data_IF_146944665553
#
_entry.id   IF_146944665553
#
_cell.length_a   1.000
_cell.length_b   1.000
_cell.length_c   1.000
_cell.angle_alpha   90.00
_cell.angle_beta   90.00
_cell.angle_gamma   90.00
#
_symmetry.space_group_name_H-M   'P 1'
#
loop_
_entity.id
_entity.type
_entity.pdbx_description
1 polymer ?
#
# COMPACT_ATOMS: atom_id res chain seq x y z
N UNK A 1 2.15 -1.49 -10.94
CA UNK A 1 4.07 -1.65 -10.42
C UNK A 1 3.78 -0.65 -8.76
N UNK A 2 3.29 -0.09 -8.41
CA UNK A 2 2.78 0.78 -6.95
C UNK A 2 2.82 -0.51 -6.20
N UNK A 3 1.60 -0.91 -6.12
CA UNK A 3 1.09 -2.13 -5.22
C UNK A 3 2.64 -3.03 -4.59
N UNK A 4 3.19 -3.92 -5.71
CA UNK A 4 4.28 -4.95 -5.73
C UNK A 4 5.19 -4.10 -4.68
N UNK A 5 5.70 -2.79 -5.14
CA UNK A 5 6.91 -2.14 -4.82
C UNK A 5 6.39 -1.84 -3.14
N UNK A 6 5.34 -1.68 -2.75
CA UNK A 6 4.64 -1.64 -1.45
C UNK A 6 4.75 -2.73 -0.66
N UNK A 7 4.10 -3.86 -0.93
CA UNK A 7 4.17 -5.08 -0.85
C UNK A 7 5.73 -5.71 0.07
N UNK A 8 6.70 -5.43 -1.37
CA UNK A 8 8.12 -5.57 -0.76
C UNK A 8 8.31 -4.67 0.44
N UNK A 9 8.62 -3.50 0.26
CA UNK A 9 8.55 -2.57 1.83
C UNK A 9 7.81 -2.96 2.95
N UNK A 10 6.91 -3.13 2.57
CA UNK A 10 5.25 -3.71 3.81
C UNK A 10 6.51 -4.91 4.38
N UNK A 11 6.99 -5.41 3.83
CA UNK A 11 7.37 -7.14 3.88
C UNK A 11 8.47 -6.70 4.69
N UNK A 12 9.80 -5.97 4.03
CA UNK A 12 10.75 -5.57 4.92
C UNK A 12 10.96 -4.53 6.23
N UNK A 13 9.96 -4.17 6.32
CA UNK A 13 10.24 -3.30 7.61
C UNK A 13 9.30 -4.36 9.16
N UNK A 14 8.90 -5.18 8.18
CA UNK A 14 7.97 -6.17 9.42
C UNK A 14 9.24 -7.04 9.72
N UNK A 15 10.46 -7.53 8.98
CA UNK A 15 11.09 -8.42 9.34
C UNK A 15 12.32 -8.21 10.56
N UNK A 16 12.75 -9.29 10.98
CA UNK A 16 13.88 -9.07 12.58
C UNK A 16 15.19 -8.61 11.64
N UNK A 17 15.79 -7.71 12.26
CA UNK A 17 15.86 -6.93 13.25
C UNK A 17 15.16 -5.31 13.09
N UNK A 18 14.81 -5.48 11.62
CA UNK A 18 14.21 -4.12 11.33
C UNK A 18 12.64 -3.61 12.14
N UNK A 19 12.33 -4.78 12.27
CA UNK A 19 11.00 -4.28 12.65
C UNK A 19 10.82 -3.83 14.57
N UNK A 20 12.38 -3.61 14.99
CA UNK A 20 12.84 -3.02 16.15
C UNK A 20 13.25 -1.68 15.63
N UNK A 21 13.85 -1.27 14.34
CA UNK A 21 14.38 0.08 14.59
C UNK A 21 12.56 0.67 13.72
N UNK A 22 11.88 -0.03 13.16
CA UNK A 22 10.66 0.43 12.58
C UNK A 22 10.15 1.11 13.81
N UNK A 23 9.66 0.08 14.65
CA UNK A 23 8.74 0.55 15.98
C UNK A 23 9.46 2.04 17.11
N UNK A 24 11.10 2.09 16.97
CA UNK A 24 11.65 3.01 17.65
C UNK A 24 11.65 4.54 16.89
N UNK A 25 11.47 4.29 15.35
CA UNK A 25 11.59 5.25 14.47
C UNK A 25 10.42 5.38 13.92
N UNK A 26 9.01 5.07 14.93
CA UNK A 26 7.64 5.10 14.32
C UNK A 26 7.67 4.85 12.05
N UNK A 27 7.87 4.17 11.72
CA UNK A 27 8.09 3.67 10.65
C UNK A 27 6.72 2.78 10.85
N UNK A 28 5.74 3.46 9.68
CA UNK A 28 4.23 2.51 9.49
C UNK A 28 4.30 2.39 8.27
N UNK A 29 3.70 1.08 8.20
CA UNK A 29 3.50 0.24 6.88
C UNK A 29 2.81 1.41 5.72
N UNK A 30 3.44 1.24 4.72
CA UNK A 30 2.59 2.05 3.38
C UNK A 30 1.64 1.46 3.05
N UNK A 31 0.34 2.15 3.24
CA UNK A 31 -0.82 1.61 2.47
C UNK A 31 -1.38 1.64 0.77
N UNK A 32 -1.77 0.49 0.48
CA UNK A 32 -1.76 0.12 -0.83
C UNK A 32 -2.61 1.02 -1.81
N UNK A 33 -2.27 1.37 -2.86
CA UNK A 33 -3.22 2.04 -3.98
C UNK A 33 -4.12 1.18 -4.25
N UNK A 34 -5.08 0.88 -3.53
CA UNK A 34 -6.30 0.80 -4.47
C UNK A 34 -6.66 1.59 -5.04
N UNK A 35 -7.15 0.88 -6.36
CA UNK A 35 -8.30 2.01 -7.19
C UNK A 35 -9.25 1.35 -6.49
N UNK A 36 -10.03 2.47 -5.90
CA UNK A 36 -11.30 2.36 -5.23
C UNK A 36 -12.56 1.52 -6.39
N UNK A 37 -13.10 1.14 -5.87
CA UNK A 37 -14.39 0.20 -6.61
C UNK A 37 -15.39 0.97 -7.61
N UNK A 38 -15.42 2.41 -6.97
CA UNK A 38 -16.14 3.56 -7.62
C UNK A 38 -15.15 4.26 -9.32
N UNK A 39 -13.76 3.57 -9.27
CA UNK A 39 -13.11 4.18 -10.37
C UNK A 39 -13.62 2.44 -11.75
N UNK A 40 -14.59 1.91 -11.49
CA UNK A 40 -14.82 0.62 -12.67
C UNK A 40 -16.47 1.20 -12.69
N UNK A 41 -16.86 1.79 -12.12
CA UNK A 41 -18.55 2.39 -12.98
C UNK A 41 -18.53 3.24 -14.19
N UNK A 42 -18.13 2.70 -15.23
CA UNK A 42 -17.78 3.87 -16.24
C UNK A 42 -19.40 4.31 -16.48
N UNK A 43 -19.45 5.90 -16.42
CA UNK A 43 -20.60 6.71 -16.33
C UNK A 43 -21.25 6.37 -18.03
N UNK A 44 -22.76 5.59 -17.65
CA UNK A 44 -23.41 5.74 -18.72
C UNK A 44 -23.85 6.98 -19.35
N UNK A 45 -23.50 7.21 -20.13
CA UNK A 45 -23.74 9.00 -20.87
C UNK A 45 -24.96 8.38 -21.70
N UNK A 46 -26.33 8.59 -21.75
CA UNK A 46 -27.36 8.73 -22.08
C UNK A 46 -27.73 9.73 -23.09
N UNK A 47 -27.50 9.69 -24.22
CA UNK A 47 -27.60 10.51 -25.57
C UNK A 47 -28.88 11.36 -25.45
#
# INVERSE_FOLDING_TARGET
RFNMATQEFNAYIRKFPQVIYAKWFKFEPKIYFEATAEAQTAPQVQF
#
